data_IF_536901615662
#
_entry.id   IF_536901615662
#
_cell.length_a   1.000
_cell.length_b   1.000
_cell.length_c   1.000
_cell.angle_alpha   90.00
_cell.angle_beta   90.00
_cell.angle_gamma   90.00
#
_symmetry.space_group_name_H-M   'P 1'
#
loop_
_entity.id
_entity.type
_entity.pdbx_description
1 polymer ?
#
# COMPACT_ATOMS: atom_id res chain seq x y z
N UNK A 1 -17.63 -3.08 17.45
CA UNK A 1 -17.50 -2.21 16.03
C UNK A 1 -18.30 -2.65 15.01
N UNK A 2 -19.64 -1.92 14.58
CA UNK A 2 -20.29 -2.30 13.48
C UNK A 2 -19.60 -2.33 12.34
N UNK A 3 -19.29 -3.10 11.47
CA UNK A 3 -18.98 -3.37 10.23
C UNK A 3 -20.02 -3.09 9.21
N UNK A 4 -19.43 -2.01 8.72
CA UNK A 4 -20.56 -1.20 7.18
C UNK A 4 -20.25 -1.55 6.08
N UNK A 5 -20.82 -2.06 5.68
CA UNK A 5 -20.68 -3.27 3.70
C UNK A 5 -20.28 -2.04 2.78
N UNK A 6 -20.96 -0.69 3.19
CA UNK A 6 -20.11 0.56 2.09
C UNK A 6 -19.19 0.96 2.65
N UNK A 7 -18.52 1.27 3.57
CA UNK A 7 -17.50 1.62 4.15
C UNK A 7 -16.01 0.59 4.33
N UNK A 8 -16.43 -0.76 4.29
CA UNK A 8 -15.54 -2.11 4.29
C UNK A 8 -14.95 -1.79 2.81
N UNK A 9 -15.96 -1.68 1.52
CA UNK A 9 -15.85 -1.69 0.13
C UNK A 9 -15.12 -0.55 -0.10
N UNK A 10 -15.61 0.32 0.15
CA UNK A 10 -14.74 1.57 -0.01
C UNK A 10 -12.98 1.42 0.10
N UNK A 11 -13.24 0.75 1.60
CA UNK A 11 -11.37 1.01 2.26
C UNK A 11 -10.97 -0.35 0.75
N UNK A 12 -11.57 -1.42 0.80
CA UNK A 12 -10.95 -2.09 -0.27
C UNK A 12 -10.39 -1.68 -1.41
N UNK A 13 -11.32 -1.07 -2.02
CA UNK A 13 -11.51 -0.46 -3.41
C UNK A 13 -9.72 0.24 -3.36
N UNK A 14 -9.63 1.23 -1.95
CA UNK A 14 -8.68 2.33 -1.93
C UNK A 14 -7.30 1.02 -2.07
N UNK A 15 -7.80 0.04 -0.82
CA UNK A 15 -6.27 -0.61 -0.81
C UNK A 15 -5.79 -1.72 -2.01
N UNK A 16 -6.97 -1.83 -2.90
CA UNK A 16 -6.71 -2.47 -4.07
C UNK A 16 -5.73 -1.25 -5.20
N UNK A 17 -6.52 0.04 -5.38
CA UNK A 17 -5.59 0.92 -6.32
C UNK A 17 -4.61 1.10 -5.76
N UNK A 18 -4.22 1.20 -4.59
CA UNK A 18 -2.80 1.43 -4.10
C UNK A 18 -2.02 0.32 -4.20
N UNK A 19 -2.15 -1.18 -3.87
CA UNK A 19 -1.60 -2.33 -4.83
C UNK A 19 -1.15 -1.87 -6.10
N UNK A 20 -2.37 -1.70 -6.56
CA UNK A 20 -1.90 -1.92 -8.52
C UNK A 20 -0.93 -0.66 -9.03
N UNK A 21 -0.86 0.67 -7.97
CA UNK A 21 0.12 1.60 -8.42
C UNK A 21 1.36 1.12 -8.02
N UNK A 22 1.51 0.35 -7.11
CA UNK A 22 3.07 0.19 -6.53
C UNK A 22 2.98 -1.10 -7.89
N UNK A 23 2.47 -2.36 -8.00
CA UNK A 23 2.65 -3.13 -8.92
C UNK A 23 3.08 -2.32 -10.10
N UNK A 24 2.42 -1.06 -11.02
CA UNK A 24 2.40 -0.93 -12.18
C UNK A 24 3.87 0.44 -12.02
N UNK A 25 4.22 1.10 -11.03
CA UNK A 25 5.70 1.68 -10.94
C UNK A 25 6.76 0.41 -10.61
N UNK A 26 6.49 -0.77 -10.29
CA UNK A 26 7.33 -1.68 -10.13
C UNK A 26 7.70 -2.06 -11.69
N UNK A 27 6.94 -2.38 -12.55
CA UNK A 27 6.67 -3.02 -13.75
C UNK A 27 7.73 -1.77 -14.40
N UNK A 28 7.27 -0.49 -14.49
CA UNK A 28 7.56 0.69 -15.10
C UNK A 28 9.07 0.65 -14.91
N UNK A 29 9.26 0.91 -13.84
CA UNK A 29 10.95 1.53 -13.14
C UNK A 29 11.35 -0.08 -13.86
N UNK A 30 11.16 -1.42 -13.69
CA UNK A 30 12.06 -2.21 -13.85
C UNK A 30 11.98 -2.56 -15.64
N UNK A 31 11.06 -2.45 -16.51
CA UNK A 31 10.73 -2.69 -17.77
C UNK A 31 11.11 -1.64 -18.49
N UNK A 32 11.10 -0.49 -18.35
CA UNK A 32 11.25 0.98 -19.39
C UNK A 32 12.08 1.70 -18.85
N UNK A 33 12.69 2.16 -17.31
CA UNK A 33 13.96 2.91 -17.20
C UNK A 33 14.76 1.73 -16.83
N UNK A 34 14.99 0.68 -16.44
CA UNK A 34 16.07 -0.17 -15.99
C UNK A 34 16.54 0.22 -15.08
N UNK A 35 15.64 0.68 -13.71
CA UNK A 35 16.09 0.84 -12.53
C UNK A 35 16.39 2.10 -12.18
N UNK A 36 16.28 2.55 -10.76
CA UNK A 36 17.41 4.41 -10.55
C UNK A 36 16.13 5.15 -10.71
N UNK A 37 14.14 4.99 -11.15
CA UNK A 37 13.44 5.58 -11.42
C UNK A 37 13.18 6.70 -10.27
N UNK A 38 13.25 8.03 -9.99
CA UNK A 38 13.98 8.87 -9.10
C UNK A 38 11.76 9.10 -8.20
N UNK A 39 11.21 8.14 -8.69
CA UNK A 39 9.59 8.76 -8.02
C UNK A 39 9.64 7.33 -7.29
N UNK A 40 10.12 6.26 -7.75
CA UNK A 40 9.53 5.27 -7.22
C UNK A 40 9.67 4.73 -5.80
N UNK A 41 10.39 5.48 -5.18
CA UNK A 41 9.69 5.79 -3.40
C UNK A 41 8.58 6.69 -3.57
N UNK A 42 8.49 7.01 -4.40
CA UNK A 42 7.17 8.19 -3.64
C UNK A 42 5.91 7.08 -4.59
N UNK A 43 5.92 6.34 -5.13
CA UNK A 43 4.67 5.48 -5.26
C UNK A 43 4.72 4.30 -4.71
N UNK A 44 5.58 3.33 -3.89
CA UNK A 44 5.76 2.72 -3.12
C UNK A 44 6.14 3.54 -2.02
N UNK A 45 5.31 4.23 -1.78
CA UNK A 45 5.77 5.43 -0.18
C UNK A 45 4.66 4.46 1.07
N UNK A 46 3.69 4.02 0.97
CA UNK A 46 3.06 2.73 1.85
C UNK A 46 3.65 1.29 2.24
N UNK A 47 3.96 0.66 1.05
CA UNK A 47 4.85 -0.70 1.01
C UNK A 47 6.26 -0.46 1.63
N UNK A 48 7.01 1.00 1.65
CA UNK A 48 8.09 1.38 2.22
C UNK A 48 7.82 1.74 3.35
N UNK A 49 7.08 1.93 4.21
CA UNK A 49 6.45 2.39 5.80
C UNK A 49 6.65 0.98 6.13
N UNK A 50 5.94 -0.02 5.59
CA UNK A 50 5.96 -1.51 6.14
C UNK A 50 7.43 -2.13 6.12
N UNK A 51 7.85 -2.10 4.56
CA UNK A 51 9.25 -2.53 4.87
C UNK A 51 10.49 -1.93 6.02
N UNK A 52 10.05 -0.34 6.66
CA UNK A 52 10.82 0.14 7.14
C UNK A 52 10.59 -0.81 8.58
N UNK A 53 10.13 -1.61 9.41
CA UNK A 53 10.06 -2.19 10.47
C UNK A 53 10.88 -3.25 10.13
N UNK A 54 11.65 -4.17 9.15
CA UNK A 54 12.03 -5.05 8.77
C UNK A 54 13.46 -4.83 8.55
N UNK A 55 14.23 -5.89 8.29
CA UNK A 55 15.68 -5.73 8.20
C UNK A 55 16.23 -5.59 6.42
N UNK A 56 17.39 -4.60 6.32
CA UNK A 56 17.78 -4.77 5.23
C UNK A 56 17.88 -5.88 4.31
N UNK A 57 18.62 -6.90 4.86
CA UNK A 57 19.20 -7.90 4.36
C UNK A 57 17.94 -9.25 4.35
N UNK A 58 16.71 -9.08 4.14
CA UNK A 58 15.64 -9.75 2.93
C UNK A 58 16.10 -9.59 1.87
N UNK A 59 15.88 -10.91 1.47
CA UNK A 59 15.98 -11.73 0.28
C UNK A 59 14.68 -10.86 -0.75
N UNK A 60 14.85 -10.24 -2.31
CA UNK A 60 14.21 -9.87 -2.86
C UNK A 60 12.58 -10.38 -2.90
N UNK A 61 12.46 -11.22 -3.06
CA UNK A 61 11.03 -11.98 -3.47
C UNK A 61 10.09 -12.10 -1.87
N UNK A 62 10.81 -12.20 -0.61
CA UNK A 62 9.80 -11.97 0.45
C UNK A 62 9.70 -10.48 0.77
N UNK A 63 10.78 -10.01 0.38
CA UNK A 63 10.68 -8.09 0.44
C UNK A 63 9.92 -7.82 -0.28
N UNK A 64 9.41 -7.96 -1.68
CA UNK A 64 8.66 -7.66 -2.65
C UNK A 64 7.41 -7.91 -2.02
N UNK A 65 6.98 -9.42 -1.65
CA UNK A 65 6.03 -9.60 -0.91
C UNK A 65 5.32 -8.55 0.18
N UNK A 66 6.36 -8.20 1.07
CA UNK A 66 5.87 -7.85 1.87
C UNK A 66 5.90 -6.50 1.69
N UNK A 67 6.52 -5.32 0.80
CA UNK A 67 6.26 -4.13 0.06
C UNK A 67 4.72 -4.01 -0.75
N UNK A 68 4.13 -5.49 -1.29
CA UNK A 68 2.78 -4.83 -1.65
C UNK A 68 1.82 -5.24 -0.68
N UNK A 69 1.99 -5.94 0.17
CA UNK A 69 1.40 -6.43 1.43
C UNK A 69 1.06 -4.74 2.51
N UNK A 70 2.26 -4.48 2.24
CA UNK A 70 2.16 -2.97 2.79
C UNK A 70 1.23 -1.90 2.05
N UNK A 71 1.80 -2.01 0.75
CA UNK A 71 1.27 -1.07 -0.07
C UNK A 71 -0.68 -1.24 -0.79
N UNK A 72 -0.99 -2.33 0.06
CA UNK A 72 -2.57 -2.72 0.25
C UNK A 72 -2.61 -2.06 1.54
N UNK A 73 -2.44 -2.60 2.42
CA UNK A 73 -2.73 -2.47 3.89
C UNK A 73 -2.63 -1.45 4.63
N UNK A 74 -1.47 -0.30 4.46
CA UNK A 74 -1.24 0.69 5.12
C UNK A 74 -3.04 1.47 4.01
N UNK A 75 -3.20 1.84 2.83
CA UNK A 75 -4.12 2.31 2.63
C UNK A 75 -5.86 2.27 3.02
N UNK A 76 -5.32 0.72 3.26
CA UNK A 76 -6.58 0.20 3.61
C UNK A 76 -7.14 0.13 5.00
N UNK A 77 -6.60 0.52 6.04
CA UNK A 77 -6.21 0.43 7.46
C UNK A 77 -6.77 1.80 7.74
N UNK A 78 -6.05 2.80 6.86
CA UNK A 78 -6.22 4.16 6.92
C UNK A 78 -7.41 4.59 6.59
N UNK A 79 -7.69 4.39 5.52
CA UNK A 79 -9.45 4.55 4.98
C UNK A 79 -10.19 3.89 6.18
N UNK A 80 -10.07 2.86 6.47
CA UNK A 80 -10.80 2.19 7.20
C UNK A 80 -11.06 2.88 8.91
N UNK A 81 -10.10 3.22 9.04
CA UNK A 81 -10.05 4.11 10.36
C UNK A 81 -10.25 5.33 10.17
N UNK A 82 -10.59 6.30 9.61
CA UNK A 82 -10.85 7.70 9.23
C UNK A 82 -12.68 7.46 9.09
N UNK A 83 -12.74 6.17 8.18
CA UNK A 83 -14.54 6.29 8.12
C UNK A 83 -14.99 5.61 9.50
N UNK A 84 -14.10 4.97 10.40
CA UNK A 84 -14.69 4.66 11.79
C UNK A 84 -14.86 6.09 12.36
N UNK A 85 -13.87 6.58 12.25
CA UNK A 85 -13.83 7.85 13.61
C UNK A 85 -14.58 8.90 13.06
N UNK A 86 -14.88 8.89 11.64
CA UNK A 86 -15.77 10.40 11.17
C UNK A 86 -17.42 9.78 11.71
N UNK A 87 -17.59 8.37 12.18
CA UNK A 87 -19.05 7.98 12.64
C UNK A 87 -19.29 7.78 13.94
N UNK A 88 -18.55 8.28 14.54
CA UNK A 88 -18.02 8.79 16.29
C UNK A 88 -18.73 10.15 16.64
N UNK A 89 -17.87 10.65 15.66
CA UNK A 89 -17.90 12.23 15.57
C UNK A 89 -19.77 12.74 15.30
N UNK A 90 -20.62 11.55 14.44
CA UNK A 90 -21.98 12.24 14.42
C UNK A 90 -22.70 11.33 15.18
#
# INVERSE_FOLDING_TARGET
>A
MLISDKGLRFSLVVGVISLAIGLLAFAYNWKIIGGGWPYFGTFLFPGNLVLSFFSEEIDFWPKFALQMSGQFLVPFLLARSLISFRRWWK
#
